data_IF_961528879858
#
_entry.id   IF_961528879858
#
_cell.length_a   1.000
_cell.length_b   1.000
_cell.length_c   1.000
_cell.angle_alpha   90.00
_cell.angle_beta   90.00
_cell.angle_gamma   90.00
#
_symmetry.space_group_name_H-M   'P 1'
#
loop_
_entity.id
_entity.type
_entity.pdbx_description
1 polymer ?
#
# COMPACT_ATOMS: atom_id res chain seq x y z
N UNK A 1 9.35 37.35 20.79
CA UNK A 1 9.27 36.44 20.92
C UNK A 1 7.84 36.07 20.16
N UNK A 2 6.76 37.13 21.20
CA UNK A 2 5.27 36.71 20.60
C UNK A 2 4.87 37.12 19.20
N UNK A 3 5.38 38.14 18.91
CA UNK A 3 5.48 38.47 17.63
C UNK A 3 6.37 37.60 16.34
N UNK A 4 7.67 37.52 16.31
CA UNK A 4 8.70 36.38 15.96
C UNK A 4 7.90 35.00 16.10
N UNK A 5 7.29 34.50 17.03
CA UNK A 5 6.32 33.40 16.71
C UNK A 5 5.21 33.27 15.87
N UNK A 6 4.53 34.25 16.01
CA UNK A 6 3.28 34.06 15.32
C UNK A 6 3.62 34.52 13.43
N UNK A 7 4.48 35.11 13.27
CA UNK A 7 5.26 35.48 11.94
C UNK A 7 6.03 33.93 11.50
N UNK A 8 6.55 33.03 12.06
CA UNK A 8 7.15 32.22 12.32
C UNK A 8 5.58 30.67 12.02
N UNK A 9 4.44 31.18 12.81
CA UNK A 9 3.59 30.46 12.57
C UNK A 9 3.01 30.54 11.32
N UNK A 10 2.67 31.80 10.77
CA UNK A 10 1.78 32.57 9.26
C UNK A 10 2.93 31.48 8.23
N UNK A 11 4.41 31.98 8.42
CA UNK A 11 5.13 31.70 7.89
C UNK A 11 4.92 29.81 7.38
N UNK A 12 4.79 28.83 8.67
CA UNK A 12 4.54 27.79 8.29
C UNK A 12 3.44 27.30 7.69
N UNK A 13 2.19 28.09 8.25
CA UNK A 13 0.68 28.36 7.46
C UNK A 13 1.05 28.23 6.10
N UNK A 14 1.58 29.50 5.49
CA UNK A 14 1.50 29.62 3.93
C UNK A 14 2.08 28.37 3.37
N UNK A 15 3.13 28.32 3.81
CA UNK A 15 4.24 26.67 3.59
C UNK A 15 3.06 25.42 3.26
N UNK A 16 2.44 25.28 4.22
CA UNK A 16 1.10 24.65 4.52
C UNK A 16 0.18 24.02 3.32
N UNK A 17 -0.34 25.32 2.71
CA UNK A 17 -1.25 26.31 2.36
C UNK A 17 -0.76 25.88 0.68
N UNK A 18 0.62 26.16 0.32
CA UNK A 18 0.76 25.58 -0.97
C UNK A 18 1.44 24.20 -1.20
N UNK A 19 1.85 23.77 -0.26
CA UNK A 19 1.93 22.06 -0.42
C UNK A 19 0.77 21.42 -0.27
N UNK A 20 -0.59 21.96 0.10
CA UNK A 20 -1.78 21.11 -0.47
C UNK A 20 -2.18 21.58 -1.59
N UNK A 21 -2.21 22.76 -2.24
CA UNK A 21 -2.66 23.25 -3.64
C UNK A 21 -1.71 22.32 -4.22
N UNK A 22 -0.28 22.22 -4.16
CA UNK A 22 0.39 21.00 -5.53
C UNK A 22 0.25 19.97 -5.24
N UNK A 23 -0.15 19.19 -4.25
CA UNK A 23 -0.40 18.19 -3.71
C UNK A 23 -2.18 18.34 -4.60
N UNK A 24 -3.15 19.28 -4.42
CA UNK A 24 -4.46 18.55 -5.36
C UNK A 24 -3.83 18.56 -6.79
N UNK A 25 -3.11 19.50 -7.47
CA UNK A 25 -2.67 19.86 -8.85
C UNK A 25 -1.81 18.62 -9.19
N UNK A 26 -0.89 18.13 -8.45
CA UNK A 26 -0.60 16.44 -8.89
C UNK A 26 -1.91 15.02 -8.80
N UNK A 27 -2.54 15.89 -7.73
CA UNK A 27 -3.63 14.25 -7.40
C UNK A 27 -4.44 14.01 -9.07
N UNK A 28 -5.12 15.72 -9.62
CA UNK A 28 -5.66 16.32 -10.60
C UNK A 28 -5.13 15.38 -12.11
N UNK A 29 -3.49 15.55 -11.94
CA UNK A 29 -2.63 14.78 -13.35
C UNK A 29 -3.05 13.58 -13.02
N UNK A 30 -2.73 12.93 -11.78
CA UNK A 30 -2.69 11.39 -11.73
C UNK A 30 -4.29 10.59 -11.86
N UNK A 31 -4.97 11.30 -11.74
CA UNK A 31 -6.67 10.82 -12.19
C UNK A 31 -6.48 10.91 -13.75
N UNK A 32 -6.02 11.93 -14.00
CA UNK A 32 -6.28 12.05 -15.79
C UNK A 32 -5.51 10.81 -16.27
N UNK A 33 -4.74 10.41 -15.71
CA UNK A 33 -3.56 9.49 -16.26
C UNK A 33 -4.19 8.20 -16.22
N UNK A 34 -4.45 7.80 -14.78
CA UNK A 34 -5.02 6.51 -14.05
C UNK A 34 -6.58 6.61 -15.66
N UNK A 35 -7.21 7.47 -15.71
CA UNK A 35 -8.59 7.09 -16.26
C UNK A 35 -7.96 6.94 -17.58
N UNK A 36 -6.95 7.35 -18.17
CA UNK A 36 -6.74 7.12 -19.72
C UNK A 36 -5.95 5.60 -19.62
N UNK A 37 -5.38 5.34 -18.54
CA UNK A 37 -4.62 3.99 -18.51
C UNK A 37 -6.21 2.40 -18.24
N UNK A 38 -6.64 2.91 -17.54
CA UNK A 38 -8.43 2.30 -17.33
C UNK A 38 -8.98 2.51 -18.43
N UNK A 39 -9.22 3.25 -19.23
CA UNK A 39 -9.73 3.47 -20.79
C UNK A 39 -9.18 2.42 -21.23
N UNK A 40 -7.65 2.50 -21.66
CA UNK A 40 -6.96 1.68 -22.55
C UNK A 40 -7.09 0.13 -22.00
N UNK A 41 -6.70 -0.11 -20.87
CA UNK A 41 -7.07 -1.45 -20.35
C UNK A 41 -8.63 -2.06 -20.58
N UNK A 42 -9.28 -1.14 -20.93
CA UNK A 42 -10.75 -1.95 -20.77
C UNK A 42 -10.97 -1.84 -22.32
N UNK A 43 -10.26 -1.09 -23.28
CA UNK A 43 -10.62 -1.11 -24.81
C UNK A 43 -9.48 -2.13 -25.34
N UNK A 44 -8.22 -2.85 -24.63
CA UNK A 44 -7.28 -3.96 -24.84
C UNK A 44 -8.06 -5.05 -24.61
N UNK A 45 -8.90 -5.06 -23.09
CA UNK A 45 -9.73 -6.25 -22.75
C UNK A 45 -11.13 -6.38 -23.41
N UNK A 46 -11.24 -5.64 -24.45
CA UNK A 46 -12.43 -5.62 -25.32
C UNK A 46 -14.29 -5.55 -24.52
N UNK A 47 -13.82 -5.30 -23.22
CA UNK A 47 -14.83 -4.78 -22.25
C UNK A 47 -14.94 -3.15 -22.13
N UNK A 48 -16.51 -3.02 -21.98
CA UNK A 48 -16.68 -1.68 -21.19
C UNK A 48 -17.31 -1.81 -19.91
N UNK A 49 -17.12 -2.71 -19.19
CA UNK A 49 -17.56 -3.24 -17.52
C UNK A 49 -15.94 -2.87 -17.11
N UNK A 50 -16.25 -2.70 -15.80
CA UNK A 50 -15.22 -2.76 -14.61
C UNK A 50 -14.55 -4.45 -14.63
N UNK A 51 -13.26 -4.11 -15.45
CA UNK A 51 -12.75 -5.75 -15.39
C UNK A 51 -12.50 -6.29 -13.98
N UNK A 52 -12.51 -7.87 -13.50
CA UNK A 52 -11.80 -8.28 -12.34
C UNK A 52 -10.55 -7.45 -11.54
N UNK A 53 -9.93 -7.58 -12.41
CA UNK A 53 -8.66 -6.60 -12.08
C UNK A 53 -8.24 -5.73 -11.87
N UNK A 54 -9.11 -4.59 -12.16
CA UNK A 54 -9.71 -3.31 -12.01
C UNK A 54 -10.50 -3.41 -10.16
N UNK A 55 -11.20 -4.71 -9.97
CA UNK A 55 -11.69 -4.77 -8.78
C UNK A 55 -11.41 -5.44 -7.47
N UNK A 56 -10.01 -6.13 -8.25
CA UNK A 56 -8.69 -6.46 -7.18
C UNK A 56 -8.19 -5.76 -6.58
N UNK A 57 -7.67 -4.53 -7.34
CA UNK A 57 -6.92 -3.10 -7.11
C UNK A 57 -7.46 -2.63 -6.56
N UNK A 58 -9.12 -2.06 -6.77
CA UNK A 58 -9.43 -1.21 -6.00
C UNK A 58 -9.89 -2.07 -4.10
N UNK A 59 -10.20 -3.27 -4.17
CA UNK A 59 -10.11 -3.61 -3.02
C UNK A 59 -8.95 -4.17 -2.30
N UNK A 60 -7.95 -3.97 -2.81
CA UNK A 60 -6.54 -3.64 -1.96
C UNK A 60 -6.12 -2.47 -1.70
N UNK A 61 -6.80 -1.44 -2.55
CA UNK A 61 -6.63 -0.44 -2.39
C UNK A 61 -7.49 0.21 -0.94
N UNK A 62 -8.55 -0.12 -0.92
CA UNK A 62 -9.36 0.13 0.49
C UNK A 62 -9.05 -0.76 1.38
N UNK A 63 -8.66 -2.01 1.47
CA UNK A 63 -7.87 -2.67 2.19
C UNK A 63 -6.66 -2.34 3.02
N UNK A 64 -5.70 -1.68 2.32
CA UNK A 64 -4.79 -0.69 2.89
C UNK A 64 -4.97 0.46 3.47
N UNK A 65 -5.81 0.98 2.94
CA UNK A 65 -6.38 2.51 3.23
C UNK A 65 -7.35 2.22 4.82
N UNK A 66 -7.81 0.88 5.13
CA UNK A 66 -8.57 0.89 6.29
C UNK A 66 -7.81 0.34 7.09
N UNK A 67 -6.60 -0.52 7.28
CA UNK A 67 -4.95 -1.15 7.46
C UNK A 67 -4.91 0.34 8.43
N UNK A 68 -4.29 1.49 7.50
CA UNK A 68 -3.57 2.57 7.39
C UNK A 68 -4.42 3.55 9.10
N UNK A 69 -5.86 3.32 8.51
CA UNK A 69 -6.59 4.46 9.24
C UNK A 69 -6.69 3.88 10.81
N UNK A 70 -7.00 2.28 10.48
CA UNK A 70 -7.13 2.02 11.94
C UNK A 70 -5.86 1.54 12.63
N UNK A 71 -4.44 1.42 12.02
CA UNK A 71 -3.26 1.97 12.77
C UNK A 71 -3.33 3.32 13.35
N UNK A 72 -3.60 4.78 12.82
CA UNK A 72 -3.57 5.37 13.51
C UNK A 72 -4.70 5.65 14.25
N UNK A 73 -5.71 5.82 14.12
CA UNK A 73 -6.37 5.48 15.40
C UNK A 73 -6.28 4.69 16.14
N UNK A 74 -5.35 3.31 16.46
CA UNK A 74 -4.47 3.22 17.72
C UNK A 74 -3.74 3.73 17.73
N UNK A 75 -2.79 4.86 17.16
CA UNK A 75 -1.64 5.19 17.74
C UNK A 75 -2.45 6.18 18.77
N UNK A 76 -4.30 7.47 18.06
CA UNK A 76 -4.38 8.07 19.31
C UNK A 76 -5.02 7.42 20.21
N UNK A 77 -5.81 6.45 20.25
CA UNK A 77 -6.23 5.76 21.58
C UNK A 77 -4.90 5.67 23.02
N UNK A 78 -3.68 5.51 22.23
CA UNK A 78 -2.19 5.27 23.05
C UNK A 78 -1.91 7.19 23.98
N UNK A 79 -2.23 7.88 22.76
CA UNK A 79 -2.26 9.30 23.41
C UNK A 79 -2.87 9.93 24.23
N UNK A 80 -4.67 9.45 23.97
CA UNK A 80 -5.99 9.70 24.69
C UNK A 80 -6.16 8.21 25.33
N UNK A 81 -6.21 8.09 26.01
CA UNK A 81 -6.60 6.98 27.26
C UNK A 81 -8.37 6.88 26.79
N UNK A 82 -8.58 8.45 27.91
CA UNK A 82 -10.22 8.10 27.36
C UNK A 82 -10.79 7.83 25.85
N UNK A 83 -10.62 8.04 24.65
CA UNK A 83 -11.29 6.98 23.79
C UNK A 83 -10.76 5.94 23.99
N UNK A 84 -9.70 4.88 23.96
CA UNK A 84 -9.42 3.69 24.20
C UNK A 84 -10.81 2.80 23.73
N UNK A 85 -11.12 2.50 25.36
CA UNK A 85 -12.56 1.74 25.35
C UNK A 85 -13.64 1.99 24.39
N UNK A 86 -13.95 3.31 24.30
CA UNK A 86 -15.35 3.12 23.30
C UNK A 86 -14.64 3.20 21.61
N UNK A 87 -13.49 3.17 21.28
CA UNK A 87 -12.71 2.81 20.07
C UNK A 87 -12.61 1.39 19.80
N UNK A 88 -12.26 0.86 20.79
CA UNK A 88 -12.02 -0.72 21.12
C UNK A 88 -13.38 -1.10 20.84
N UNK A 89 -14.16 -0.84 21.55
CA UNK A 89 -15.75 -1.54 21.36
C UNK A 89 -16.34 -1.21 20.18
N UNK A 90 -16.26 0.21 18.87
CA UNK A 90 -16.53 0.26 18.01
C UNK A 90 -16.26 -0.77 16.65
N UNK A 91 -14.57 -0.94 17.30
CA UNK A 91 -13.55 -1.68 16.35
C UNK A 91 -13.97 -3.09 16.21
N UNK A 92 -13.94 -3.34 17.78
CA UNK A 92 -14.80 -4.63 17.86
C UNK A 92 -16.63 -5.31 17.09
N UNK A 93 -17.17 -4.16 17.31
CA UNK A 93 -18.50 -4.63 16.58
C UNK A 93 -18.63 -4.25 15.58
N UNK A 94 -17.80 -4.04 14.53
CA UNK A 94 -17.88 -3.73 13.61
C UNK A 94 -16.75 -5.42 12.61
N UNK A 95 -16.49 -5.80 13.88
CA UNK A 95 -15.59 -6.63 13.23
C UNK A 95 -14.06 -6.82 12.70
N UNK A 96 -13.65 -5.43 13.10
CA UNK A 96 -12.18 -5.08 12.73
C UNK A 96 -11.04 -5.16 13.81
N UNK A 97 -10.28 -5.32 13.41
CA UNK A 97 -8.77 -5.15 14.57
C UNK A 97 -8.01 -4.34 14.27
N UNK A 98 -7.55 -3.59 14.85
CA UNK A 98 -6.24 -2.36 15.36
C UNK A 98 -5.12 -3.28 14.73
N UNK A 99 -4.40 -3.11 13.68
CA UNK A 99 -3.22 -2.77 13.38
C UNK A 99 -1.82 -2.62 14.52
N UNK A 100 -1.21 -3.75 14.78
CA UNK A 100 0.01 -3.33 15.63
C UNK A 100 1.14 -2.37 15.01
N UNK A 101 1.18 -2.59 13.73
CA UNK A 101 2.35 -2.15 12.90
C UNK A 101 2.32 -1.32 11.38
N UNK A 102 2.94 -0.52 11.24
CA UNK A 102 2.31 -0.01 9.98
C UNK A 102 2.03 -0.38 8.86
N UNK A 103 1.01 -0.55 7.73
CA UNK A 103 0.60 -1.09 6.84
C UNK A 103 1.72 -1.74 5.58
N UNK A 104 2.18 -0.65 5.39
CA UNK A 104 3.81 -0.27 4.50
C UNK A 104 4.95 -1.33 5.18
N UNK A 105 5.20 -1.50 6.65
CA UNK A 105 5.70 -2.19 6.94
C UNK A 105 5.61 -3.58 7.67
N UNK A 106 4.10 -4.08 7.34
CA UNK A 106 3.42 -5.45 7.07
C UNK A 106 3.70 -5.96 5.47
N UNK A 107 3.54 -5.28 5.11
CA UNK A 107 3.69 -5.87 3.54
C UNK A 107 5.18 -6.02 2.89
N UNK A 108 6.48 -5.11 3.70
CA UNK A 108 7.72 -5.76 3.40
C UNK A 108 8.02 -6.50 4.24
N UNK A 109 7.48 -6.26 5.78
CA UNK A 109 7.91 -7.97 6.99
C UNK A 109 6.68 -9.26 5.89
N UNK A 110 5.98 -9.42 5.18
CA UNK A 110 5.30 -10.16 4.57
C UNK A 110 5.90 -10.63 3.28
N UNK A 111 6.60 -9.69 2.50
CA UNK A 111 7.84 -9.71 0.85
C UNK A 111 8.98 -10.65 2.06
N UNK A 112 9.16 -10.06 2.93
CA UNK A 112 10.63 -10.62 3.59
C UNK A 112 10.22 -12.29 3.72
N UNK A 113 9.32 -12.52 4.54
CA UNK A 113 9.03 -13.51 4.96
C UNK A 113 8.76 -15.07 3.90
N UNK A 114 8.05 -14.19 2.59
CA UNK A 114 8.02 -15.05 1.49
C UNK A 114 9.65 -15.49 0.58
N UNK A 115 10.11 -14.71 0.95
CA UNK A 115 11.59 -14.66 0.23
C UNK A 115 12.56 -15.52 0.91
N UNK A 116 11.74 -15.93 2.25
CA UNK A 116 12.74 -16.69 2.96
C UNK A 116 12.03 -18.37 3.18
N UNK A 117 11.47 -18.52 2.70
CA UNK A 117 10.93 -20.05 2.00
C UNK A 117 12.50 -20.58 1.33
N UNK A 118 12.77 -21.64 1.54
CA UNK A 118 13.46 -22.64 1.02
C UNK A 118 13.02 -23.24 -0.04
N UNK A 119 13.07 -22.86 -1.27
CA UNK A 119 12.35 -23.72 -1.69
C UNK A 119 13.15 -25.16 -2.30
N UNK A 120 12.58 -26.28 -2.20
CA UNK A 120 13.04 -27.82 -1.75
C UNK A 120 13.21 -28.19 -3.03
N UNK A 121 14.62 -28.38 -3.75
CA UNK A 121 14.90 -29.26 -4.92
C UNK A 121 14.30 -28.90 -6.25
N UNK A 122 15.55 -28.60 -6.62
CA UNK A 122 15.57 -28.83 -8.38
C UNK A 122 16.53 -30.03 -8.34
N UNK A 123 15.78 -31.13 -8.36
CA UNK A 123 16.73 -32.00 -9.18
C UNK A 123 17.59 -31.99 -9.92
N UNK A 124 18.59 -32.44 -9.75
CA UNK A 124 20.06 -32.56 -11.49
C UNK A 124 19.36 -33.40 -11.88
N UNK A 125 19.31 -32.93 -13.67
CA UNK A 125 19.41 -34.15 -14.71
C UNK A 125 20.78 -33.75 -14.87
N UNK A 126 21.91 -34.65 -14.42
CA UNK A 126 23.08 -35.20 -15.07
C UNK A 126 22.63 -35.65 -16.20
N UNK A 127 22.75 -35.02 -17.74
CA UNK A 127 22.53 -35.67 -18.92
C UNK A 127 23.57 -36.38 -18.81
N UNK A 128 24.15 -37.11 -18.32
CA UNK A 128 25.32 -38.35 -19.19
C UNK A 128 25.67 -38.41 -20.47
N UNK A 129 27.16 -38.03 -20.52
CA UNK A 129 27.55 -37.37 -22.18
C UNK A 129 27.48 -38.48 -22.48
N UNK A 130 27.36 -38.93 -24.24
CA UNK A 130 27.42 -39.65 -24.76
C UNK A 130 28.76 -40.37 -25.37
N UNK A 131 29.86 -41.08 -25.09
CA UNK A 131 30.67 -41.70 -25.31
C UNK A 131 30.83 -42.05 -27.11
N UNK A 132 31.40 -41.01 -27.85
CA UNK A 132 31.91 -41.09 -29.36
C UNK A 132 32.83 -40.96 -29.47
N UNK A 133 33.69 -42.11 -29.56
CA UNK A 133 35.12 -42.64 -30.24
C UNK A 133 35.65 -43.96 -30.13
N UNK A 134 35.76 -44.92 -30.87
CA UNK A 134 36.73 -45.29 -32.25
C UNK A 134 36.90 -46.71 -32.26
N UNK A 135 36.46 -46.84 -33.55
CA UNK A 135 37.48 -46.79 -34.72
C UNK A 135 38.83 -47.57 -34.34
N UNK A 136 38.83 -48.54 -34.61
CA UNK A 136 39.63 -49.99 -35.19
C UNK A 136 39.71 -51.26 -34.62
#
# INVERSE_FOLDING_TARGET
>A
RLEEQNTHLTNARTQVEAEIEQQDQNLGRISTKLQRMTEAHRHYSQTTEETLTEKSFRAEALRETSSNVLYTLGQLAKEFPEIHDVLQMHVQNAGLKVPVRPPRAQAAAAAARAAVRPGSSRSDYSFGSRDSDSVR
#
